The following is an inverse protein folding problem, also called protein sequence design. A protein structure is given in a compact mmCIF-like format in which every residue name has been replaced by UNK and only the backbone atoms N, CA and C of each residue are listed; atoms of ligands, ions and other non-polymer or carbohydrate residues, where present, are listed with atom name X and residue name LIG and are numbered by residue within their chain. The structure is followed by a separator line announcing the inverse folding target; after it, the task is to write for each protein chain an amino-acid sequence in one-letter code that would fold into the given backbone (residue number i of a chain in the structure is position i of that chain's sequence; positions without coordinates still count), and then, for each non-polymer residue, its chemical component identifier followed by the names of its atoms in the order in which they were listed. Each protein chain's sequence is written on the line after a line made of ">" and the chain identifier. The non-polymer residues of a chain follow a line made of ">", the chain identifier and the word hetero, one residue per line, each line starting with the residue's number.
data_IF_877515419877
#
_entry.id   IF_877515419877
#
_cell.length_a   1.000
_cell.length_b   1.000
_cell.length_c   1.000
_cell.angle_alpha   90.00
_cell.angle_beta   90.00
_cell.angle_gamma   90.00
#
_symmetry.space_group_name_H-M   'P 1'
#
loop_
_entity.id
_entity.type
_entity.pdbx_description
1 polymer ?
#
# COMPACT_ATOMS: atom_id res chain seq x y z
N UNK A 1 5.81 -0.25 -2.44
CA UNK A 1 4.92 -1.86 -2.60
C UNK A 1 4.81 -1.79 -3.84
N UNK A 2 5.53 -2.66 -4.88
CA UNK A 2 4.21 -2.89 -6.29
C UNK A 2 3.07 -2.79 -6.22
N UNK A 3 2.61 -3.27 -7.23
CA UNK A 3 1.06 -3.37 -7.37
C UNK A 3 1.20 -4.90 -7.36
N UNK A 4 0.28 -5.66 -6.73
CA UNK A 4 0.18 -7.10 -6.86
C UNK A 4 -1.25 -7.59 -7.02
N UNK A 5 -0.99 -7.61 -9.14
CA UNK A 5 -2.00 -8.12 -9.51
C UNK A 5 -2.64 -9.92 -9.15
N UNK A 6 -2.99 -10.37 -8.57
CA UNK A 6 -3.57 -11.79 -7.95
C UNK A 6 -4.35 -12.33 -9.57
N UNK A 7 -5.16 -13.49 -9.31
CA UNK A 7 -5.96 -13.76 -10.63
C UNK A 7 -5.41 -13.95 -11.65
N UNK A 8 -6.13 -14.36 -12.48
CA UNK A 8 -5.89 -14.31 -14.08
C UNK A 8 -6.44 -13.13 -14.29
N UNK A 9 -5.62 -12.32 -15.65
CA UNK A 9 -6.25 -11.54 -16.48
C UNK A 9 -7.70 -11.25 -16.83
N UNK A 10 -8.78 -10.24 -16.70
CA UNK A 10 -10.01 -10.40 -17.44
C UNK A 10 -9.68 -10.24 -18.84
N UNK A 11 -11.01 -11.18 -19.63
CA UNK A 11 -11.32 -11.06 -21.26
C UNK A 11 -11.37 -9.49 -21.38
N UNK A 12 -11.44 -8.85 -22.43
CA UNK A 12 -11.80 -7.51 -22.82
C UNK A 12 -13.30 -7.32 -22.88
N UNK A 13 -13.57 -8.21 -23.61
CA UNK A 13 -15.10 -8.26 -23.36
C UNK A 13 -15.95 -8.20 -22.17
N UNK A 14 -15.58 -8.64 -21.69
CA UNK A 14 -15.90 -8.65 -19.82
C UNK A 14 -15.62 -7.78 -19.51
N UNK A 15 -14.02 -6.92 -19.44
CA UNK A 15 -14.21 -5.65 -18.96
C UNK A 15 -15.23 -4.54 -19.32
N UNK A 16 -15.45 -4.75 -20.96
CA UNK A 16 -15.94 -3.65 -21.68
C UNK A 16 -17.55 -3.88 -20.98
N UNK A 17 -18.32 -4.86 -20.86
CA UNK A 17 -19.56 -5.24 -20.11
C UNK A 17 -19.69 -4.81 -19.29
N UNK A 18 -19.00 -4.66 -18.21
CA UNK A 18 -18.87 -4.33 -17.27
C UNK A 18 -18.52 -2.64 -16.84
N UNK A 19 -17.68 -2.03 -17.38
CA UNK A 19 -17.58 -0.83 -17.47
C UNK A 19 -19.18 0.03 -18.19
N UNK A 20 -19.61 -0.88 -18.82
CA UNK A 20 -20.99 -0.35 -19.41
C UNK A 20 -21.59 -0.31 -17.96
N UNK A 21 -22.00 -0.61 -17.08
CA UNK A 21 -22.89 -0.67 -16.11
C UNK A 21 -23.10 0.71 -15.42
N UNK A 22 -24.30 1.28 -15.66
CA UNK A 22 -25.24 2.19 -15.53
C UNK A 22 -24.34 3.23 -13.62
N UNK A 23 -23.98 1.65 -13.12
CA UNK A 23 -23.70 2.03 -11.50
C UNK A 23 -22.12 2.60 -11.91
N UNK A 24 -21.66 2.13 -12.50
CA UNK A 24 -20.45 2.53 -12.34
C UNK A 24 -19.50 3.20 -13.81
N UNK A 25 -20.78 3.65 -14.76
CA UNK A 25 -20.45 5.15 -15.58
C UNK A 25 -19.48 6.08 -15.43
N UNK A 26 -19.32 6.32 -14.11
CA UNK A 26 -18.83 7.65 -13.64
C UNK A 26 -17.05 7.25 -13.73
N UNK A 27 -16.87 5.63 -13.42
CA UNK A 27 -15.32 5.49 -13.86
C UNK A 27 -14.93 5.97 -15.21
N UNK A 28 -13.25 6.20 -14.96
CA UNK A 28 -12.85 6.70 -16.00
C UNK A 28 -12.45 5.73 -17.19
N UNK A 29 -12.17 5.14 -18.35
CA UNK A 29 -11.76 4.15 -19.17
C UNK A 29 -10.56 3.99 -18.41
N UNK A 30 -9.66 4.74 -18.43
CA UNK A 30 -8.21 4.35 -18.43
C UNK A 30 -7.80 3.47 -16.95
N UNK A 31 -8.83 3.07 -16.03
CA UNK A 31 -9.34 2.17 -14.85
C UNK A 31 -9.15 1.51 -15.32
N UNK A 32 -10.23 0.32 -15.94
CA UNK A 32 -10.82 -0.67 -16.60
C UNK A 32 -9.34 -1.35 -16.97
N UNK A 33 -7.90 -0.93 -17.60
CA UNK A 33 -7.35 -1.72 -18.21
C UNK A 33 -6.30 -2.10 -17.22
N UNK A 34 -6.47 -1.62 -16.25
CA UNK A 34 -5.62 -2.92 -14.92
C UNK A 34 -6.45 -4.13 -15.02
N UNK A 35 -7.34 -4.42 -14.91
CA UNK A 35 -7.84 -5.75 -15.20
C UNK A 35 -7.17 -6.51 -16.40
N UNK A 36 -6.44 -5.92 -17.55
CA UNK A 36 -5.74 -6.59 -18.41
C UNK A 36 -4.56 -7.37 -17.82
N UNK A 37 -4.17 -6.99 -16.96
CA UNK A 37 -2.40 -7.48 -15.73
C UNK A 37 -3.09 -8.40 -15.00
N UNK A 38 -4.34 -8.45 -14.17
CA UNK A 38 -5.18 -9.46 -13.13
C UNK A 38 -6.67 -8.60 -12.62
N UNK A 39 -6.79 -9.77 -12.49
CA UNK A 39 -8.84 -9.58 -12.01
C UNK A 39 -8.23 -8.94 -10.31
N UNK A 40 -7.69 -9.50 -9.81
CA UNK A 40 -7.61 -8.82 -8.06
C UNK A 40 -6.59 -8.09 -7.73
N UNK A 41 -6.70 -7.03 -7.62
CA UNK A 41 -5.33 -6.26 -7.74
C UNK A 41 -5.41 -5.42 -6.23
N UNK A 42 -4.34 -5.67 -5.45
CA UNK A 42 -3.67 -5.24 -4.13
C UNK A 42 -2.87 -4.45 -3.94
N UNK A 43 -2.56 -3.23 -2.99
CA UNK A 43 -1.79 -2.15 -3.17
C UNK A 43 -1.84 -1.82 -1.80
N UNK A 44 -0.51 -2.21 -1.22
CA UNK A 44 -0.36 -1.72 0.41
C UNK A 44 -1.71 -2.48 0.98
N UNK A 45 -2.52 -2.03 1.46
CA UNK A 45 -3.84 -2.57 2.76
C UNK A 45 -4.65 -2.34 1.85
N UNK A 46 -4.68 -1.84 0.32
CA UNK A 46 -5.97 -1.67 -0.37
C UNK A 46 -6.43 -2.96 -1.95
N UNK A 47 -7.59 -3.34 -1.38
CA UNK A 47 -8.06 -4.60 -2.06
C UNK A 47 -9.18 -3.86 -3.11
N UNK A 48 -8.93 -3.67 -4.18
CA UNK A 48 -9.18 -3.67 -5.24
C UNK A 48 -10.94 -4.08 -5.64
N UNK A 49 -11.89 -4.05 -5.76
CA UNK A 49 -12.98 -5.20 -5.72
C UNK A 49 -12.45 -5.68 -7.49
N UNK A 50 -12.59 -7.10 -7.35
CA UNK A 50 -12.89 -7.30 -8.59
C UNK A 50 -13.89 -7.72 -9.70
N UNK A 51 -13.34 -7.58 -10.91
CA UNK A 51 -14.34 -8.47 -11.49
C UNK A 51 -15.27 -9.71 -12.02
N UNK A 52 -16.37 -9.96 -11.68
CA UNK A 52 -16.71 -11.07 -11.35
C UNK A 52 -16.64 -11.81 -12.18
N UNK A 53 -15.68 -13.16 -11.55
CA UNK A 53 -15.01 -14.59 -12.84
C UNK A 53 -15.23 -15.76 -11.94
N UNK A 54 -16.51 -16.38 -12.99
CA UNK A 54 -17.34 -17.74 -12.45
C UNK A 54 -16.08 -18.70 -12.22
N UNK A 55 -15.03 -18.72 -12.62
CA UNK A 55 -13.92 -19.47 -12.13
C UNK A 55 -13.13 -19.76 -11.33
N UNK A 56 -13.27 -18.06 -10.48
CA UNK A 56 -12.44 -17.75 -8.97
C UNK A 56 -13.71 -17.22 -8.08
N UNK A 57 -15.06 -17.52 -7.96
CA UNK A 57 -16.44 -17.16 -7.73
C UNK A 57 -16.17 -16.49 -6.41
N UNK A 58 -15.84 -17.87 -5.29
CA UNK A 58 -15.31 -17.49 -4.29
C UNK A 58 -14.40 -16.04 -3.92
N UNK A 59 -13.86 -16.03 -4.57
CA UNK A 59 -12.20 -14.50 -4.06
C UNK A 59 -13.35 -13.18 -5.39
N UNK A 60 -14.24 -13.72 -6.09
CA UNK A 60 -15.18 -12.31 -6.77
C UNK A 60 -16.04 -12.19 -6.19
N UNK A 61 -16.80 -13.07 -4.99
CA UNK A 61 -17.98 -12.84 -4.61
C UNK A 61 -18.47 -11.42 -4.13
N UNK A 62 -17.30 -10.67 -3.81
CA UNK A 62 -18.11 -9.48 -3.85
C UNK A 62 -17.15 -8.64 -4.74
N UNK A 63 -17.55 -8.61 -5.63
CA UNK A 63 -16.95 -7.76 -7.10
C UNK A 63 -17.89 -6.32 -7.14
N UNK A 64 -16.84 -5.35 -8.45
CA UNK A 64 -17.37 -4.13 -8.10
C UNK A 64 -18.67 -3.89 -8.33
N UNK A 65 -19.73 -4.68 -8.90
CA UNK A 65 -20.71 -4.48 -9.54
C UNK A 65 -21.72 -4.59 -7.86
N UNK A 66 -21.21 -5.70 -7.55
CA UNK A 66 -21.98 -6.18 -6.35
C UNK A 66 -21.63 -5.41 -4.67
N UNK A 67 -20.63 -4.28 -4.71
CA UNK A 67 -20.54 -3.85 -3.84
C UNK A 67 -21.30 -2.18 -3.57
N UNK A 68 -21.21 -1.57 -5.64
CA UNK A 68 -21.63 -0.66 -5.50
C UNK A 68 -23.28 -0.68 -5.65
N UNK A 69 -24.03 -2.22 -5.72
CA UNK A 69 -25.21 -2.16 -5.62
C UNK A 69 -25.85 -2.26 -4.27
N UNK A 70 -24.77 -2.57 -3.34
CA UNK A 70 -25.02 -2.38 -2.05
C UNK A 70 -25.19 -1.46 -0.85
N UNK A 71 -23.96 -0.73 -1.36
CA UNK A 71 -23.57 1.20 -0.82
C UNK A 71 -24.58 1.54 -1.79
N UNK A 72 -25.73 2.41 -0.66
CA UNK A 72 -26.04 3.72 -1.34
C UNK A 72 -25.01 5.10 -0.59
N UNK A 73 -23.83 5.48 -1.36
CA UNK A 73 -23.10 6.07 -1.35
C UNK A 73 -23.07 7.43 -2.90
N UNK A 74 -22.81 8.47 -2.56
CA UNK A 74 -22.70 9.52 -3.48
C UNK A 74 -21.43 9.18 -4.44
N UNK A 75 -20.61 8.28 -4.03
CA UNK A 75 -19.43 7.64 -4.76
C UNK A 75 -19.40 6.34 -5.63
N UNK A 76 -19.28 5.80 -6.21
CA UNK A 76 -18.71 4.98 -6.49
C UNK A 76 -17.80 4.03 -6.10
N UNK A 77 -17.68 3.25 -5.61
CA UNK A 77 -16.45 2.11 -4.82
C UNK A 77 -15.47 1.30 -5.80
N UNK A 78 -14.45 1.67 -5.63
CA UNK A 78 -13.52 0.93 -6.60
C UNK A 78 -12.58 0.11 -5.24
N UNK A 79 -12.11 0.34 -4.03
CA UNK A 79 -11.38 0.03 -3.36
C UNK A 79 -12.18 -0.05 -2.07
N UNK A 80 -11.53 -1.00 -0.95
CA UNK A 80 -11.52 -1.09 0.24
C UNK A 80 -10.19 -0.95 1.18
N UNK A 81 -9.62 -0.33 1.98
CA UNK A 81 -8.60 -0.44 2.95
C UNK A 81 -9.02 -1.61 4.09
N UNK A 82 -8.16 -2.77 4.32
CA UNK A 82 -8.36 -3.80 4.86
C UNK A 82 -7.74 -3.43 6.48
N UNK A 83 -6.51 -2.35 6.25
CA UNK A 83 -6.28 -2.12 7.63
C UNK A 83 -7.23 -1.98 8.72
N UNK A 84 -6.87 -1.60 10.41
CA UNK A 84 -8.14 -1.22 10.70
C UNK A 84 -8.30 -0.28 10.90
N UNK A 85 -8.18 1.10 9.98
CA UNK A 85 -8.90 1.33 9.95
C UNK A 85 -9.87 1.81 8.93
N UNK A 86 -11.34 1.07 8.61
CA UNK A 86 -11.67 0.95 7.38
C UNK A 86 -12.02 2.06 6.77
N UNK A 87 -11.38 2.11 5.20
CA UNK A 87 -11.43 3.08 4.44
C UNK A 87 -12.45 2.51 2.93
N UNK A 88 -13.19 3.48 2.04
CA UNK A 88 -13.23 3.23 0.91
C UNK A 88 -12.49 4.07 0.15
N UNK A 89 -12.66 3.89 -1.28
CA UNK A 89 -11.88 4.21 -2.39
C UNK A 89 -12.71 4.63 -3.34
N UNK A 90 -12.63 5.98 -4.37
CA UNK A 90 -14.12 5.53 -5.34
C UNK A 90 -14.15 6.99 -5.46
N UNK A 91 -14.98 6.77 -6.98
CA UNK A 91 -14.94 8.28 -7.50
C UNK A 91 -16.37 8.79 -7.21
N UNK A 92 -16.71 10.01 -7.43
CA UNK A 92 -17.54 10.80 -7.38
C UNK A 92 -18.98 10.66 -8.42
N UNK A 93 -20.14 10.66 -7.64
CA UNK A 93 -21.21 10.55 -9.31
C UNK A 93 -21.21 11.54 -9.51
N UNK A 94 -21.08 12.64 -8.93
CA UNK A 94 -20.94 13.71 -9.83
C UNK A 94 -20.06 13.97 -11.15
N UNK A 95 -20.90 13.73 -12.54
CA UNK A 95 -20.59 13.66 -13.58
C UNK A 95 -19.49 15.00 -14.21
N UNK A 96 -19.40 16.00 -13.72
CA UNK A 96 -18.19 17.30 -13.48
C UNK A 96 -17.12 17.18 -12.40
N UNK A 97 -17.29 15.99 -12.04
CA UNK A 97 -16.10 15.39 -10.80
C UNK A 97 -15.52 14.12 -11.25
N UNK A 98 -14.15 14.75 -11.55
CA UNK A 98 -13.34 13.49 -11.93
C UNK A 98 -12.74 12.53 -10.86
N UNK A 99 -12.56 13.45 -10.09
CA UNK A 99 -11.89 13.56 -8.69
C UNK A 99 -12.34 11.63 -7.74
N UNK A 100 -10.79 11.60 -7.42
CA UNK A 100 -11.26 9.92 -6.75
C UNK A 100 -10.39 10.30 -5.14
N UNK A 101 -11.67 10.17 -4.75
CA UNK A 101 -11.78 10.07 -3.07
C UNK A 101 -11.87 9.08 -2.13
N UNK A 102 -11.57 9.44 -0.95
CA UNK A 102 -11.15 8.23 0.24
C UNK A 102 -11.84 8.80 1.44
N UNK A 103 -12.80 8.31 2.21
CA UNK A 103 -13.52 8.13 3.27
C UNK A 103 -13.76 6.96 3.70
N UNK A 104 -14.34 6.99 4.98
CA UNK A 104 -14.71 5.91 6.10
C UNK A 104 -16.22 6.06 6.01
N UNK A 105 -16.96 5.08 6.89
CA UNK A 105 -18.57 4.82 7.29
C UNK A 105 -18.83 5.72 8.11
N UNK A 106 -17.98 6.31 9.17
CA UNK A 106 -17.87 7.25 10.18
C UNK A 106 -18.32 8.46 9.45
N UNK A 107 -20.15 9.38 10.11
CA UNK A 107 -20.43 10.30 9.19
C UNK A 107 -19.64 11.83 9.71
N UNK A 108 -18.96 11.71 10.47
CA UNK A 108 -17.73 12.67 11.38
C UNK A 108 -16.68 12.99 10.61
N UNK A 109 -16.52 11.57 9.74
CA UNK A 109 -15.32 12.05 8.51
C UNK A 109 -15.73 12.62 7.23
N UNK A 110 -15.56 13.15 6.80
CA UNK A 110 -15.81 13.82 5.02
C UNK A 110 -14.96 13.04 4.34
N UNK A 111 -15.22 13.10 3.18
CA UNK A 111 -14.48 12.49 2.01
C UNK A 111 -13.68 13.57 1.87
N UNK A 112 -11.85 12.77 1.34
CA UNK A 112 -11.58 13.55 1.32
C UNK A 112 -10.95 13.65 -0.44
N UNK A 113 -10.66 14.17 -1.34
CA UNK A 113 -10.05 14.01 -2.31
C UNK A 113 -9.04 14.20 -2.61
N UNK A 114 -8.06 12.62 -3.01
CA UNK A 114 -6.76 12.45 -2.89
C UNK A 114 -5.92 12.03 -4.46
N UNK A 115 -7.23 12.28 -5.36
CA UNK A 115 -6.64 12.66 -6.98
C UNK A 115 -7.54 13.64 -7.48
N UNK A 116 -6.87 14.22 -8.65
CA UNK A 116 -7.86 15.20 -9.55
C UNK A 116 -8.26 14.13 -10.67
N UNK A 117 -7.71 12.91 -10.78
CA UNK A 117 -8.41 12.26 -11.80
C UNK A 117 -7.56 10.61 -11.74
N UNK A 118 -8.05 9.66 -12.81
CA UNK A 118 -7.73 8.37 -12.64
C UNK A 118 -6.21 7.90 -13.13
N UNK A 119 -5.73 8.89 -13.74
CA UNK A 119 -4.28 8.69 -14.45
C UNK A 119 -3.05 8.85 -13.09
N UNK A 120 -3.66 9.72 -12.25
CA UNK A 120 -2.55 10.14 -11.14
C UNK A 120 -2.49 8.50 -10.37
N UNK A 121 -3.39 8.29 -9.88
CA UNK A 121 -3.86 7.04 -9.63
C UNK A 121 -2.80 5.88 -10.53
N UNK A 122 -3.14 5.65 -11.78
CA UNK A 122 -2.44 4.89 -12.42
C UNK A 122 -1.08 4.83 -12.78
N UNK A 123 -0.27 6.47 -12.53
CA UNK A 123 0.60 6.61 -12.31
C UNK A 123 1.34 6.31 -11.35
N UNK A 124 0.91 6.59 -9.79
CA UNK A 124 1.57 5.66 -8.70
C UNK A 124 1.17 4.30 -8.98
N UNK A 125 0.14 3.64 -9.14
CA UNK A 125 0.22 1.95 -9.66
C UNK A 125 1.51 1.28 -10.44
N UNK A 126 1.65 2.32 -11.42
CA UNK A 126 2.62 1.59 -12.66
C UNK A 126 3.94 2.45 -12.21
N UNK A 127 4.00 2.95 -11.56
CA UNK A 127 5.68 3.51 -10.77
C UNK A 127 6.03 3.07 -9.43
N UNK A 128 5.07 2.23 -8.54
CA UNK A 128 5.26 1.20 -7.83
C UNK A 128 5.55 0.03 -8.35
N UNK A 129 5.32 -0.46 -8.99
CA UNK A 129 5.54 -1.48 -10.13
C UNK A 129 7.04 -1.81 -10.81
N UNK A 130 7.70 -0.85 -10.10
CA UNK A 130 9.40 -0.70 -10.72
C UNK A 130 9.57 -0.80 -9.30
N UNK A 131 10.59 -1.88 -7.92
CA UNK A 131 11.45 -2.31 -7.80
C UNK A 131 12.29 -2.86 -9.28
N UNK A 132 13.37 -1.92 -9.20
CA UNK A 132 14.34 -2.47 -10.11
C UNK A 132 14.57 -3.87 -9.23
N UNK A 133 14.85 -5.06 -10.18
CA UNK A 133 15.67 -6.31 -9.65
C UNK A 133 16.21 -6.18 -8.59
N UNK A 134 17.33 -5.11 -9.36
CA UNK A 134 18.68 -5.05 -8.40
C UNK A 134 18.71 -4.26 -7.13
N UNK A 135 17.48 -3.60 -6.90
CA UNK A 135 17.40 -2.95 -5.75
C UNK A 135 16.61 -3.69 -4.33
N UNK A 136 15.78 -4.96 -4.74
CA UNK A 136 15.43 -5.81 -3.89
C UNK A 136 16.58 -6.50 -3.32
N UNK A 137 17.19 -7.45 -4.63
CA UNK A 137 18.54 -8.33 -4.63
C UNK A 137 20.02 -7.06 -3.09
N UNK A 138 20.16 -5.99 -3.48
CA UNK A 138 20.87 -5.36 -2.91
C UNK A 138 19.84 -5.33 -1.48
N UNK A 139 18.76 -5.05 -1.39
CA UNK A 139 18.10 -5.11 0.41
C UNK A 139 18.17 -6.25 0.90
N UNK A 140 17.57 -7.23 0.24
CA UNK A 140 18.68 -8.74 0.92
C UNK A 140 19.89 -9.05 0.97
N UNK A 141 20.56 -8.28 0.13
CA UNK A 141 22.21 -8.59 0.29
C UNK A 141 22.09 -7.77 1.86
N UNK A 142 22.10 -6.21 1.88
CA UNK A 142 22.23 -5.22 3.08
C UNK A 142 21.65 -6.56 4.48
N UNK A 143 20.25 -7.32 3.83
CA UNK A 143 19.59 -7.70 5.45
C UNK A 143 20.17 -8.95 5.55
N UNK A 144 20.95 -9.64 4.65
CA UNK A 144 22.04 -11.30 4.58
C UNK A 144 22.99 -10.70 5.50
N UNK A 145 23.79 -9.38 4.78
CA UNK A 145 25.17 -9.30 5.39
C UNK A 145 25.32 -8.65 6.69
N UNK A 146 24.64 -8.30 6.98
CA UNK A 146 24.51 -6.76 8.54
C UNK A 146 24.09 -7.96 9.67
N UNK A 147 25.02 -7.37 10.62
CA UNK A 147 24.39 -8.50 12.21
C UNK A 147 23.65 -7.45 13.10
N UNK A 148 23.54 -6.29 12.60
CA UNK A 148 23.13 -5.20 13.81
C UNK A 148 21.98 -4.30 12.51
N UNK A 149 20.96 -4.29 13.09
CA UNK A 149 20.49 -2.80 12.15
C UNK A 149 20.34 -1.45 13.74
N UNK A 150 19.97 -0.28 13.00
CA UNK A 150 19.86 0.78 14.35
C UNK A 150 18.50 1.26 14.06
N UNK A 151 17.68 1.80 14.57
CA UNK A 151 16.71 2.82 14.66
C UNK A 151 16.43 3.84 15.76
N UNK A 152 15.47 4.96 16.02
CA UNK A 152 15.23 5.89 16.51
C UNK A 152 14.38 5.35 17.28
N UNK A 153 14.34 5.54 18.53
CA UNK A 153 13.29 5.67 19.63
C UNK A 153 12.81 6.85 19.88
N UNK A 154 11.42 7.59 19.69
CA UNK A 154 11.38 8.88 20.51
C UNK A 154 10.82 8.56 21.69
N UNK A 155 11.58 9.13 22.63
CA UNK A 155 10.71 8.89 23.74
C UNK A 155 9.46 9.31 24.87
N UNK A 156 9.42 10.70 23.53
CA UNK A 156 8.04 11.08 24.32
C UNK A 156 7.18 11.00 23.51
N UNK A 157 7.20 9.93 23.02
CA UNK A 157 5.71 9.38 22.37
C UNK A 157 5.68 7.53 22.35
N UNK A 158 7.07 6.95 22.64
CA UNK A 158 7.03 5.96 22.98
C UNK A 158 7.30 5.32 21.62
N UNK A 159 7.53 5.51 20.35
CA UNK A 159 7.45 4.75 19.00
C UNK A 159 8.50 4.77 18.37
N UNK A 160 8.86 4.19 17.74
CA UNK A 160 10.27 3.81 16.55
C UNK A 160 9.64 5.20 15.70
N UNK A 161 10.87 5.62 15.11
CA UNK A 161 10.76 6.95 14.25
C UNK A 161 10.31 6.17 12.84
N UNK A 162 9.24 6.94 12.18
CA UNK A 162 9.25 6.72 10.75
C UNK A 162 8.57 7.57 10.03
N UNK A 163 7.79 7.70 8.75
CA UNK A 163 6.84 8.26 8.14
C UNK A 163 5.36 7.26 8.32
N UNK A 164 4.80 9.02 8.19
CA UNK A 164 2.63 8.09 7.90
C UNK A 164 2.47 9.10 7.03
N UNK A 165 2.42 7.92 5.35
CA UNK A 165 2.19 8.39 4.44
C UNK A 165 0.85 8.96 4.32
N UNK A 166 0.03 10.09 4.70
CA UNK A 166 -0.77 10.13 4.52
C UNK A 166 -1.40 10.70 3.05
N UNK A 167 -0.07 10.73 1.93
CA UNK A 167 -0.46 12.10 0.79
C UNK A 167 -1.25 11.16 -0.14
N UNK A 168 -1.38 9.87 0.22
CA UNK A 168 -2.28 8.98 -0.82
C UNK A 168 -2.48 7.81 -0.29
N UNK A 169 -2.49 7.26 1.19
CA UNK A 169 -3.09 5.97 1.79
C UNK A 169 -2.34 5.94 3.06
N UNK A 170 -3.21 5.54 4.26
CA UNK A 170 -2.39 5.68 5.82
C UNK A 170 -1.68 4.47 5.56
N UNK A 171 -0.19 4.47 5.67
CA UNK A 171 0.66 3.15 5.99
C UNK A 171 1.97 3.87 6.66
N UNK A 172 2.25 3.48 7.98
CA UNK A 172 3.70 3.15 8.54
C UNK A 172 4.48 3.10 7.62
N UNK A 173 5.72 4.04 7.76
CA UNK A 173 6.92 3.16 7.41
C UNK A 173 7.98 3.47 8.68
N UNK A 174 8.62 2.53 8.72
CA UNK A 174 9.45 2.03 9.98
C UNK A 174 10.71 2.20 9.64
N UNK A 175 11.73 3.27 10.05
CA UNK A 175 12.99 3.70 9.63
C UNK A 175 14.03 2.82 10.35
N UNK A 176 14.72 2.12 9.78
CA UNK A 176 16.11 1.44 10.21
C UNK A 176 17.03 1.85 9.36
N UNK A 177 18.25 1.73 10.10
CA UNK A 177 20.14 2.03 9.22
C UNK A 177 20.63 1.03 9.52
N UNK A 178 21.63 0.57 8.37
CA UNK A 178 22.52 -0.12 8.60
C UNK A 178 23.50 -0.23 8.96
N UNK A 179 23.66 1.34 9.85
CA UNK A 179 25.31 2.33 10.08
C UNK A 179 24.51 3.51 11.35
N UNK A 180 25.12 3.86 11.95
CA UNK A 180 24.98 4.39 12.85
C UNK A 180 24.68 5.76 12.87
N UNK A 181 25.90 6.21 11.90
CA UNK A 181 26.22 7.29 12.13
C UNK A 181 25.19 8.74 11.52
N UNK A 182 23.90 8.29 10.87
CA UNK A 182 22.46 8.45 10.21
C UNK A 182 21.97 9.19 11.25
N UNK A 183 21.19 8.02 12.32
CA UNK A 183 20.68 8.10 13.26
C UNK A 183 21.27 8.91 14.51
N UNK A 184 22.49 8.31 15.25
CA UNK A 184 23.33 9.30 16.11
C UNK A 184 23.61 10.78 15.92
N UNK A 185 23.53 11.41 14.48
CA UNK A 185 23.70 12.05 14.13
C UNK A 185 21.84 13.13 14.26
N UNK A 186 20.72 12.46 13.69
CA UNK A 186 19.44 12.85 14.07
C UNK A 186 18.83 12.99 15.63
N UNK A 187 19.53 12.00 16.66
CA UNK A 187 19.52 11.74 17.76
C UNK A 187 20.25 12.86 18.85
N UNK A 188 21.50 13.11 18.55
CA UNK A 188 22.14 14.45 19.03
C UNK A 188 21.39 15.99 18.81
N UNK A 189 20.86 16.19 17.54
CA UNK A 189 19.93 17.26 17.50
C UNK A 189 18.79 17.30 18.47
N UNK A 190 18.36 16.18 19.06
CA UNK A 190 16.97 15.96 19.39
C UNK A 190 16.71 15.00 21.02
N UNK A 191 16.91 16.05 21.44
CA UNK A 191 17.40 15.12 23.05
C UNK A 191 16.23 14.19 23.41
N UNK A 192 14.93 14.12 22.87
CA UNK A 192 13.72 13.26 23.12
C UNK A 192 14.29 11.99 21.97
N UNK A 193 15.16 11.91 21.42
CA UNK A 193 15.38 10.80 20.14
C UNK A 193 16.71 10.13 21.12
N UNK A 194 16.47 8.11 20.99
CA UNK A 194 17.24 7.73 21.60
C UNK A 194 17.62 6.48 20.29
N UNK A 195 19.06 6.73 19.87
CA UNK A 195 19.43 5.76 19.10
C UNK A 195 19.42 3.99 19.86
N UNK A 196 18.91 3.20 19.16
CA UNK A 196 18.47 1.82 19.44
C UNK A 196 19.41 1.00 18.73
N UNK A 197 19.63 0.03 18.97
CA UNK A 197 20.48 -1.35 18.10
C UNK A 197 19.80 -2.72 18.31
N UNK A 198 19.18 -3.38 17.60
CA UNK A 198 18.59 -4.54 17.15
C UNK A 198 20.09 -5.97 16.52
N UNK A 199 19.62 -6.68 16.90
CA UNK A 199 20.23 -8.29 16.59
C UNK A 199 19.59 -8.16 15.01
N UNK A 200 20.09 -8.79 14.01
CA UNK A 200 19.67 -9.02 12.91
C UNK A 200 18.84 -10.31 13.51
N UNK A 201 18.89 -11.32 13.89
CA UNK A 201 17.99 -12.64 14.29
C UNK A 201 16.89 -12.28 14.81
N UNK A 202 16.62 -10.78 15.81
CA UNK A 202 15.39 -10.35 16.40
C UNK A 202 14.95 -9.52 15.60
N UNK A 203 15.83 -8.69 14.53
CA UNK A 203 15.01 -8.04 13.83
C UNK A 203 13.89 -8.97 12.34
N UNK A 204 14.80 -9.90 12.25
CA UNK A 204 14.29 -10.99 11.46
C UNK A 204 13.44 -11.30 11.82
N UNK A 205 12.96 -12.19 13.17
CA UNK A 205 12.18 -13.14 13.75
C UNK A 205 10.76 -12.23 14.22
N UNK A 206 11.42 -11.04 14.68
CA UNK A 206 10.30 -10.06 16.06
C UNK A 206 9.70 -9.05 15.01
N UNK A 207 10.95 -8.43 14.59
CA UNK A 207 10.40 -6.85 14.30
C UNK A 207 9.95 -7.18 12.82
N UNK A 208 10.33 -7.58 12.10
CA UNK A 208 9.95 -7.96 10.62
C UNK A 208 8.05 -8.81 10.83
N UNK A 209 8.31 -9.49 11.68
CA UNK A 209 6.91 -10.40 11.72
C UNK A 209 5.75 -9.16 12.12
N UNK A 210 5.90 -8.41 13.45
CA UNK A 210 5.21 -7.65 13.90
C UNK A 210 4.76 -6.15 12.84
N UNK A 211 5.91 -6.28 12.40
CA UNK A 211 5.42 -4.85 11.56
C UNK A 211 4.60 -5.85 9.98
N UNK A 212 4.67 -6.64 9.56
CA UNK A 212 3.87 -7.64 8.48
C UNK A 212 2.37 -7.55 9.41
N UNK A 213 2.82 -8.16 10.66
CA UNK A 213 0.70 -8.13 10.97
C UNK A 213 0.44 -6.94 11.48
N UNK A 214 1.10 -5.81 11.24
CA UNK A 214 0.61 -3.89 11.01
C UNK A 214 0.23 -3.84 9.97
N UNK A 215 0.63 -4.75 8.50
CA UNK A 215 0.58 -4.75 7.58
C UNK A 215 1.16 -3.51 6.84
N UNK A 216 2.56 -2.53 7.74
CA UNK A 216 3.23 -1.78 7.41
C UNK A 216 4.46 -1.56 6.82
N UNK A 217 5.28 -0.71 6.64
CA UNK A 217 6.27 -1.16 5.60
C UNK A 217 7.61 -0.28 6.61
N UNK A 218 9.11 -0.87 5.71
CA UNK A 218 9.85 -0.46 6.40
C UNK A 218 10.78 0.50 5.47
N UNK A 219 11.86 1.66 5.98
CA UNK A 219 12.88 2.13 5.00
C UNK A 219 13.67 1.98 5.81
N UNK A 220 14.88 1.12 4.84
CA UNK A 220 15.88 0.63 5.08
C UNK A 220 17.03 2.01 4.69
N UNK A 221 18.32 2.61 5.64
CA UNK A 221 18.76 3.60 5.57
C UNK A 221 17.89 4.87 4.98
N UNK A 222 17.07 5.00 5.45
CA UNK A 222 16.30 6.61 5.35
C UNK A 222 17.38 7.86 5.81
N UNK A 223 17.38 8.91 3.98
CA UNK A 223 17.79 10.32 4.41
C UNK A 223 19.60 9.42 3.23
N UNK A 224 19.49 8.69 2.79
CA UNK A 224 20.98 7.92 2.32
C UNK A 224 20.54 7.65 1.02
N UNK A 225 21.48 7.90 -0.20
CA UNK A 225 21.52 7.72 -1.63
C UNK A 225 21.32 5.76 -1.74
N UNK A 226 21.37 4.90 -0.42
CA UNK A 226 20.73 3.58 -0.61
C UNK A 226 19.66 3.13 0.28
N UNK A 227 18.42 4.35 0.19
CA UNK A 227 17.58 4.15 1.02
C UNK A 227 16.83 3.93 0.41
N UNK A 228 16.11 2.24 0.68
CA UNK A 228 15.10 1.43 0.07
C UNK A 228 14.04 0.86 1.05
N UNK A 229 12.57 1.38 0.51
CA UNK A 229 11.51 0.96 1.12
C UNK A 229 11.26 -0.62 0.70
N UNK A 230 10.34 -1.42 1.61
CA UNK A 230 10.17 -2.97 1.36
C UNK A 230 9.03 -3.22 2.27
N UNK A 231 8.49 -4.32 2.28
CA UNK A 231 7.66 -5.06 2.60
C UNK A 231 8.25 -6.01 3.32
N UNK A 232 7.51 -6.65 4.50
CA UNK A 232 8.44 -7.95 5.89
C UNK A 232 8.41 -9.00 5.12
N UNK A 233 6.65 -9.41 4.71
CA UNK A 233 6.45 -10.82 3.93
C UNK A 233 7.61 -10.54 2.78
N UNK A 234 8.19 -9.48 1.89
CA UNK A 234 8.66 -10.02 0.70
C UNK A 234 10.25 -10.42 0.90
N UNK A 235 10.82 -9.93 2.27
CA UNK A 235 12.03 -10.70 3.00
C UNK A 235 11.66 -12.37 3.38
N UNK A 236 10.44 -12.27 4.11
CA UNK A 236 10.44 -13.52 4.89
C UNK A 236 10.06 -14.28 4.22
N UNK A 237 9.56 -14.52 2.86
CA UNK A 237 9.08 -15.54 2.16
C UNK A 237 10.48 -16.27 1.33
N UNK A 238 11.31 -15.24 1.25
CA UNK A 238 12.94 -15.49 0.78
C UNK A 238 13.73 -16.17 1.58
N UNK A 239 13.64 -16.20 3.26
CA UNK A 239 14.43 -17.30 3.96
C UNK A 239 13.81 -17.75 4.22
N UNK A 240 12.70 -18.24 3.96
CA UNK A 240 11.58 -19.69 4.34
C UNK A 240 11.89 -20.40 2.81
N UNK A 241 12.79 -20.20 1.56
CA UNK A 241 12.81 -21.02 0.84
C UNK A 241 14.24 -21.75 0.93
#
# INVERSE_FOLDING_TARGET
>A
MPIQYRLEPVDKEVIQETSQEELLKNIPNDYWTLFEDGNFIVYKNWKFYPIRDNKNIKKTATDILTINKRKRSDFTVIAENTAEAEGFLGFSKNEEDEGLYVWSEWPEIKPIKIFNNINELIAILKTSSRFNNNDFDKMLDLIKTKKMFFYIMDNEIGNVMGDMSFDYFPAFSYYFWTDQNIPQTLAKNNSHFLVEMIDKEIFMNDVLNDIDMEENSIILNPMSNESIEFYPHEVLEEFEK
#
